data_IF_363936458584
#
_entry.id   IF_363936458584
#
_cell.length_a   1.000
_cell.length_b   1.000
_cell.length_c   1.000
_cell.angle_alpha   90.00
_cell.angle_beta   90.00
_cell.angle_gamma   90.00
#
_symmetry.space_group_name_H-M   'P 1'
#
loop_
_entity.id
_entity.type
_entity.pdbx_description
1 polymer ?
#
# COMPACT_ATOMS: atom_id res chain seq x y z
N UNK A 1 -66.78 -0.68 -32.02
CA UNK A 1 -66.16 -0.01 -30.85
C UNK A 1 -64.94 -0.61 -30.82
N UNK A 2 -63.92 -0.04 -30.94
CA UNK A 2 -62.23 -0.38 -30.63
C UNK A 2 -62.10 -0.57 -29.27
N UNK A 3 -61.10 -2.23 -29.98
CA UNK A 3 -60.47 -2.67 -28.72
C UNK A 3 -59.21 -2.50 -28.73
N UNK A 4 -58.37 -1.42 -28.05
CA UNK A 4 -57.17 -1.10 -27.85
C UNK A 4 -56.24 -2.26 -27.91
N UNK A 5 -55.45 -2.35 -28.30
CA UNK A 5 -53.94 -3.06 -27.98
C UNK A 5 -52.99 -2.49 -27.52
N UNK A 6 -52.87 -2.44 -26.14
CA UNK A 6 -52.54 -2.00 -25.16
C UNK A 6 -50.41 -3.11 -25.35
N UNK A 7 -49.42 -2.17 -26.24
CA UNK A 7 -48.88 -2.86 -26.17
C UNK A 7 -47.49 -2.32 -25.07
N UNK A 8 -47.48 -2.49 -24.10
CA UNK A 8 -47.02 -2.95 -22.67
C UNK A 8 -45.40 -3.03 -22.80
N UNK A 9 -44.36 -1.98 -23.79
CA UNK A 9 -43.27 -2.03 -23.56
C UNK A 9 -42.45 -2.10 -22.20
N UNK A 10 -41.95 -3.01 -22.15
CA UNK A 10 -41.15 -3.70 -20.68
C UNK A 10 -39.83 -2.89 -21.51
N UNK A 11 -39.38 -1.33 -21.01
CA UNK A 11 -38.22 -1.29 -20.49
C UNK A 11 -37.31 -1.68 -19.75
N UNK A 12 -36.61 -3.03 -19.87
CA UNK A 12 -35.29 -2.96 -19.04
C UNK A 12 -34.72 -2.55 -18.23
N UNK A 13 -34.41 -1.78 -17.41
CA UNK A 13 -33.44 -0.96 -15.97
C UNK A 13 -32.25 -2.12 -16.13
N UNK A 14 -31.42 -2.19 -16.83
CA UNK A 14 -30.09 -3.00 -16.51
C UNK A 14 -29.12 -1.88 -15.83
N UNK A 15 -29.43 -1.88 -14.62
CA UNK A 15 -28.50 -0.96 -13.64
C UNK A 15 -28.63 -2.29 -12.28
N UNK A 16 -27.15 -2.57 -12.15
CA UNK A 16 -27.12 -3.15 -10.84
C UNK A 16 -25.32 -4.19 -11.27
N UNK A 17 -24.84 -3.42 -11.12
CA UNK A 17 -23.60 -3.12 -10.59
C UNK A 17 -22.98 -4.47 -10.17
N UNK A 18 -21.63 -4.37 -10.74
CA UNK A 18 -19.91 -5.03 -10.33
C UNK A 18 -20.36 -5.58 -8.52
N UNK A 19 -21.03 -7.10 -8.69
CA UNK A 19 -21.14 -7.69 -7.52
C UNK A 19 -19.53 -8.43 -8.12
N UNK A 20 -18.68 -7.88 -8.19
CA UNK A 20 -16.99 -8.85 -8.63
C UNK A 20 -16.66 -9.14 -7.11
N UNK A 21 -16.78 -9.66 -6.66
CA UNK A 21 -16.06 -10.67 -5.35
C UNK A 21 -16.51 -9.64 -3.82
N UNK A 22 -17.53 -9.67 -3.91
CA UNK A 22 -17.89 -10.28 -2.24
C UNK A 22 -17.31 -11.62 -2.14
N UNK A 23 -16.26 -11.94 -2.09
CA UNK A 23 -15.48 -13.04 -1.55
C UNK A 23 -16.51 -13.38 -0.60
N UNK A 24 -17.02 -14.91 -0.23
CA UNK A 24 -17.75 -14.83 0.72
C UNK A 24 -17.96 -14.97 1.92
N UNK A 25 -18.30 -13.61 2.64
CA UNK A 25 -18.22 -13.16 3.98
C UNK A 25 -19.29 -13.76 4.56
N UNK A 26 -18.24 -15.31 4.77
CA UNK A 26 -18.19 -16.31 5.91
C UNK A 26 -18.99 -15.19 7.42
N UNK A 27 -19.83 -16.29 7.91
CA UNK A 27 -20.19 -15.81 9.16
C UNK A 27 -19.23 -16.20 10.18
N UNK A 28 -18.19 -16.09 10.07
CA UNK A 28 -16.94 -16.24 11.27
C UNK A 28 -16.62 -15.22 12.50
N UNK A 29 -15.73 -15.94 13.21
CA UNK A 29 -14.99 -14.96 14.18
C UNK A 29 -14.35 -13.62 13.59
N UNK A 30 -13.45 -13.79 12.66
CA UNK A 30 -12.93 -12.39 12.37
C UNK A 30 -14.17 -11.58 11.70
N UNK A 31 -14.36 -11.93 10.62
CA UNK A 31 -15.36 -10.98 10.33
C UNK A 31 -16.48 -10.70 11.09
N UNK A 32 -17.09 -11.20 12.11
CA UNK A 32 -17.72 -10.77 13.23
C UNK A 32 -16.73 -9.56 14.19
N UNK A 33 -15.45 -9.61 14.01
CA UNK A 33 -15.04 -8.64 14.61
C UNK A 33 -14.65 -7.18 14.28
N UNK A 34 -14.47 -7.62 12.65
CA UNK A 34 -14.44 -6.44 12.01
C UNK A 34 -15.19 -5.26 11.45
N UNK A 35 -16.73 -6.42 11.04
CA UNK A 35 -17.76 -5.74 10.52
C UNK A 35 -19.01 -5.94 11.56
N UNK A 36 -18.99 -6.30 12.49
CA UNK A 36 -19.63 -6.75 13.63
C UNK A 36 -20.67 -5.28 14.03
N UNK A 37 -21.33 -5.76 14.52
CA UNK A 37 -22.28 -4.52 15.17
C UNK A 37 -23.02 -4.94 16.88
N UNK A 38 -22.39 -5.76 17.39
CA UNK A 38 -22.91 -5.97 18.71
C UNK A 38 -22.22 -4.78 19.45
N UNK A 39 -22.76 -4.57 21.09
CA UNK A 39 -21.70 -3.58 21.86
C UNK A 39 -20.69 -3.99 22.57
N UNK A 40 -19.74 -3.69 22.89
CA UNK A 40 -18.39 -3.57 23.29
C UNK A 40 -17.33 -4.10 22.16
N UNK A 41 -17.34 -3.96 20.77
CA UNK A 41 -16.89 -3.60 19.84
C UNK A 41 -16.03 -2.42 19.49
N UNK A 42 -14.85 -2.43 19.12
CA UNK A 42 -14.14 -1.09 18.56
C UNK A 42 -15.50 0.19 17.48
N UNK A 43 -14.88 1.17 17.48
CA UNK A 43 -16.22 1.91 16.65
C UNK A 43 -16.17 1.37 15.30
N UNK A 44 -17.00 1.73 14.87
CA UNK A 44 -16.78 0.81 13.08
C UNK A 44 -15.75 1.86 12.40
N UNK A 45 -15.43 3.40 12.71
CA UNK A 45 -14.52 4.21 11.65
C UNK A 45 -12.74 3.54 12.26
N UNK A 46 -12.71 3.10 13.52
CA UNK A 46 -11.48 3.10 14.11
C UNK A 46 -11.12 1.27 13.06
N UNK A 47 -12.08 0.28 12.75
CA UNK A 47 -11.85 -0.34 12.50
C UNK A 47 -12.33 -0.20 10.74
N UNK A 48 -12.54 0.18 10.08
CA UNK A 48 -12.13 0.44 9.03
C UNK A 48 -11.05 1.10 8.72
N UNK A 49 -10.44 2.22 9.99
CA UNK A 49 -9.16 2.81 9.53
C UNK A 49 -8.02 2.12 9.84
N UNK A 50 -8.27 0.99 10.38
CA UNK A 50 -7.73 -0.23 10.62
C UNK A 50 -7.46 -0.90 9.18
N UNK A 51 -8.15 -1.29 8.94
CA UNK A 51 -8.49 -1.97 7.35
C UNK A 51 -7.85 -0.89 6.51
N UNK A 52 -7.97 0.36 6.30
CA UNK A 52 -7.67 1.39 5.20
C UNK A 52 -5.78 0.92 5.46
N UNK A 53 -5.53 0.88 6.56
CA UNK A 53 -4.31 1.17 6.66
C UNK A 53 -3.73 -0.01 6.79
N UNK A 54 -4.24 -1.28 7.25
CA UNK A 54 -3.82 -2.89 6.40
C UNK A 54 -3.71 -3.02 5.03
N UNK A 55 -4.75 -2.72 3.97
CA UNK A 55 -4.45 -2.36 2.44
C UNK A 55 -3.60 -1.99 2.10
N UNK A 56 -2.81 -0.62 2.65
CA UNK A 56 -2.39 0.36 2.34
C UNK A 56 -0.83 -0.16 1.84
N UNK A 57 -0.62 -0.90 0.47
CA UNK A 57 0.45 -1.18 0.28
C UNK A 57 1.99 0.05 -0.08
N UNK A 58 2.72 -0.15 0.60
CA UNK A 58 3.82 1.37 0.22
C UNK A 58 5.23 1.11 -0.84
N UNK A 59 5.28 1.25 -1.51
CA UNK A 59 6.15 1.51 -2.75
C UNK A 59 7.10 2.34 -2.32
N UNK A 60 8.34 1.87 -2.25
CA UNK A 60 9.60 2.95 -2.00
C UNK A 60 10.71 2.51 -2.92
N UNK A 61 10.47 3.91 -4.06
CA UNK A 61 11.72 3.54 -5.36
C UNK A 61 13.13 3.49 -4.80
N UNK A 62 13.73 3.00 -5.85
CA UNK A 62 15.37 2.84 -6.36
C UNK A 62 15.67 3.72 -5.79
N UNK A 63 17.27 3.96 -5.18
CA UNK A 63 17.63 5.39 -4.74
C UNK A 63 18.27 6.15 -6.09
N UNK A 64 17.99 7.61 -6.14
CA UNK A 64 18.98 8.32 -7.08
C UNK A 64 20.40 8.30 -6.42
N UNK A 65 21.84 7.97 -7.45
CA UNK A 65 23.05 8.53 -7.08
C UNK A 65 23.42 9.78 -7.39
N UNK A 66 23.70 10.63 -6.69
CA UNK A 66 24.41 12.18 -6.74
C UNK A 66 25.77 11.76 -6.75
N UNK A 67 26.55 12.54 -7.82
CA UNK A 67 28.32 12.37 -7.86
C UNK A 67 28.39 13.37 -7.35
N UNK A 68 29.35 14.01 -5.81
CA UNK A 68 29.85 14.94 -5.90
C UNK A 68 31.36 14.94 -5.82
N UNK A 69 31.89 15.25 -6.85
CA UNK A 69 33.25 16.02 -7.38
C UNK A 69 33.91 17.14 -6.88
N UNK A 70 35.00 16.91 -5.61
CA UNK A 70 35.59 17.44 -4.89
C UNK A 70 37.43 17.84 -4.71
N UNK A 71 37.69 18.89 -5.21
CA UNK A 71 38.94 19.07 -5.82
C UNK A 71 39.83 18.90 -3.84
N UNK A 72 40.81 18.79 -4.20
CA UNK A 72 41.72 18.31 -3.09
C UNK A 72 41.95 19.85 -2.00
N UNK A 73 42.41 20.65 -2.97
CA UNK A 73 42.52 22.04 -2.16
C UNK A 73 41.13 22.33 -1.00
N UNK A 74 39.89 21.88 -1.28
CA UNK A 74 38.65 22.09 -0.32
C UNK A 74 37.76 20.75 0.36
N UNK A 75 38.89 20.12 0.73
CA UNK A 75 38.93 18.51 1.36
C UNK A 75 39.13 18.73 3.11
N UNK A 76 38.59 19.16 3.98
CA UNK A 76 38.88 18.60 5.47
C UNK A 76 39.63 17.41 5.14
N UNK A 77 40.76 16.73 5.74
CA UNK A 77 41.44 15.20 5.78
C UNK A 77 40.61 14.36 6.73
N UNK A 78 39.48 13.57 5.71
CA UNK A 78 39.17 12.07 5.57
C UNK A 78 39.43 10.69 5.31
N UNK A 79 40.22 10.27 5.77
CA UNK A 79 41.10 9.15 4.84
C UNK A 79 40.20 7.98 5.86
N UNK A 80 39.02 7.89 5.15
CA UNK A 80 37.67 6.64 4.94
C UNK A 80 37.70 6.58 3.20
N UNK A 81 38.24 4.61 3.29
CA UNK A 81 37.88 4.18 2.09
C UNK A 81 36.47 4.38 2.01
N UNK A 82 36.05 4.84 1.02
CA UNK A 82 34.89 4.96 -0.01
C UNK A 82 34.43 3.24 0.20
N UNK A 83 33.72 2.88 0.49
CA UNK A 83 32.58 1.87 0.18
C UNK A 83 31.73 1.51 -0.62
N UNK A 84 32.55 0.98 -2.01
CA UNK A 84 31.38 0.65 -2.75
C UNK A 84 30.34 0.00 -2.62
N UNK A 85 29.27 0.43 -1.88
CA UNK A 85 27.80 0.23 -1.29
C UNK A 85 26.39 0.25 -2.80
N UNK A 86 27.47 -0.31 -4.14
CA UNK A 86 26.84 -0.01 -5.16
C UNK A 86 25.66 -1.83 -4.93
N UNK A 87 25.27 -1.84 -4.29
CA UNK A 87 24.39 -2.91 -4.11
C UNK A 87 23.01 -2.22 -4.40
N UNK A 88 22.63 -2.98 -6.36
CA UNK A 88 21.64 -2.16 -6.82
C UNK A 88 20.19 -0.98 -6.24
N UNK A 89 20.33 -0.49 -5.83
CA UNK A 89 19.01 0.02 -5.18
C UNK A 89 18.07 -0.48 -6.09
N UNK A 90 17.57 -1.31 -5.21
CA UNK A 90 16.15 -1.94 -5.55
C UNK A 90 15.01 -0.92 -4.77
N UNK A 91 14.13 -1.22 -5.75
CA UNK A 91 12.52 -0.73 -5.08
C UNK A 91 12.59 -2.18 -3.81
N UNK A 92 11.47 -1.48 -2.94
CA UNK A 92 11.18 -1.81 -1.89
C UNK A 92 9.34 -1.92 -1.83
N UNK A 93 8.97 -2.70 -1.80
CA UNK A 93 7.36 -3.02 -2.05
C UNK A 93 7.13 -3.39 -0.33
N UNK A 94 6.45 -2.64 1.08
CA UNK A 94 5.98 -3.04 2.04
C UNK A 94 4.32 -3.23 1.75
N UNK A 95 4.09 -4.27 2.20
CA UNK A 95 2.57 -4.85 2.85
C UNK A 95 2.50 -4.90 3.96
N UNK A 96 1.23 -4.59 4.90
CA UNK A 96 1.05 -4.68 6.09
C UNK A 96 0.98 -6.11 6.21
N UNK A 97 1.30 -6.97 7.31
CA UNK A 97 0.93 -8.04 7.61
C UNK A 97 0.57 -8.20 9.21
N UNK A 98 0.58 -7.52 10.24
CA UNK A 98 0.23 -7.35 11.42
C UNK A 98 -1.53 -6.87 11.91
N UNK A 99 -1.54 -8.20 12.02
CA UNK A 99 -3.38 -8.25 12.25
C UNK A 99 -3.05 -7.48 13.63
N UNK A 100 -4.48 -6.49 13.80
CA UNK A 100 -4.44 -5.32 15.26
C UNK A 100 -5.11 -6.74 16.24
N UNK A 101 -4.80 -5.89 17.37
CA UNK A 101 -5.56 -7.07 18.28
C UNK A 101 -6.77 -7.20 18.82
N UNK A 102 -8.07 -6.04 18.21
CA UNK A 102 -9.70 -6.58 18.29
C UNK A 102 -9.94 -7.68 17.10
N UNK A 103 -9.09 -7.75 15.97
CA UNK A 103 -9.10 -9.11 15.36
C UNK A 103 -8.08 -10.03 15.39
N UNK A 104 -7.97 -10.22 17.07
CA UNK A 104 -6.72 -11.67 17.17
C UNK A 104 -7.90 -12.90 16.85
N UNK A 105 -9.01 -12.95 16.58
CA UNK A 105 -10.25 -13.96 15.53
C UNK A 105 -9.49 -14.47 14.32
N UNK A 106 -8.69 -13.54 13.62
CA UNK A 106 -8.17 -13.44 12.47
C UNK A 106 -7.29 -14.67 12.46
N UNK A 107 -7.14 -15.80 11.44
CA UNK A 107 -6.06 -16.82 11.91
C UNK A 107 -4.90 -16.26 10.82
N UNK A 108 -5.17 -15.29 10.05
CA UNK A 108 -3.60 -14.76 8.79
C UNK A 108 -3.77 -13.37 8.88
N UNK A 109 -3.24 -13.09 8.23
CA UNK A 109 -2.82 -11.54 7.20
C UNK A 109 -4.24 -11.47 5.97
N UNK A 110 -4.16 -12.70 5.28
CA UNK A 110 -5.08 -12.67 4.35
C UNK A 110 -6.39 -12.99 4.41
N UNK A 111 -6.66 -13.82 6.11
CA UNK A 111 -7.82 -13.78 6.26
C UNK A 111 -8.89 -12.45 6.73
N UNK A 112 -7.78 -11.41 7.50
CA UNK A 112 -8.05 -9.47 8.23
C UNK A 112 -8.30 -9.18 6.67
N UNK A 113 -7.52 -9.57 5.75
CA UNK A 113 -7.97 -8.53 4.44
C UNK A 113 -9.12 -9.13 3.56
N UNK A 114 -9.77 -10.27 3.72
CA UNK A 114 -10.73 -10.57 3.19
C UNK A 114 -11.91 -9.99 4.25
N UNK A 115 -11.92 -10.27 5.68
CA UNK A 115 -12.59 -9.01 6.57
C UNK A 115 -12.78 -7.55 6.02
N UNK A 116 -11.76 -7.39 5.75
CA UNK A 116 -11.85 -5.72 5.45
C UNK A 116 -12.65 -5.81 4.05
N UNK A 117 -12.23 -6.49 2.79
CA UNK A 117 -12.48 -6.40 1.82
C UNK A 117 -14.23 -6.62 2.15
N UNK A 118 -15.04 -7.55 3.14
CA UNK A 118 -16.55 -7.55 3.97
C UNK A 118 -16.83 -6.47 4.21
N UNK A 119 -16.04 -5.83 5.21
CA UNK A 119 -16.51 -4.30 5.15
C UNK A 119 -16.31 -2.72 4.41
N UNK A 120 -16.08 -3.53 2.72
CA UNK A 120 -16.39 -2.67 1.63
C UNK A 120 -15.11 -1.48 1.68
N UNK A 121 -14.21 -1.79 2.65
CA UNK A 121 -12.60 -1.63 2.34
C UNK A 121 -11.81 -1.98 1.17
N UNK A 122 -11.39 -1.02 0.23
CA UNK A 122 -10.42 -1.50 -0.89
C UNK A 122 -9.62 -1.34 -0.21
N UNK A 123 -8.11 -1.78 -1.21
CA UNK A 123 -7.11 -1.66 -0.97
C UNK A 123 -6.39 -0.39 -1.57
N UNK A 124 -5.25 0.26 -1.40
CA UNK A 124 -4.76 1.06 -2.24
C UNK A 124 -3.29 1.32 -1.99
N UNK A 125 -2.38 1.65 -3.18
CA UNK A 125 -0.86 1.91 -3.28
C UNK A 125 -0.22 3.23 -2.97
N UNK A 126 0.76 3.44 -2.28
CA UNK A 126 1.10 4.67 -2.01
C UNK A 126 2.99 4.61 -2.42
N UNK A 127 3.20 5.57 -3.19
CA UNK A 127 4.54 5.38 -3.39
C UNK A 127 4.98 7.28 -2.35
N UNK A 128 6.60 6.22 -1.63
CA UNK A 128 7.01 7.17 -0.67
C UNK A 128 8.22 7.75 -1.43
N UNK A 129 8.66 8.91 -1.20
CA UNK A 129 9.54 9.81 -1.68
C UNK A 129 10.83 8.69 -2.12
N UNK A 130 11.47 8.94 -3.17
CA UNK A 130 12.83 8.51 -3.81
C UNK A 130 13.86 8.90 -2.88
N UNK A 131 14.48 8.06 -2.68
CA UNK A 131 15.33 8.17 -1.49
C UNK A 131 16.89 8.85 -2.36
N UNK A 132 17.82 9.63 -2.17
CA UNK A 132 19.12 9.88 -2.66
C UNK A 132 20.13 9.50 -1.96
N UNK A 133 21.28 9.06 -2.99
CA UNK A 133 22.73 8.57 -2.26
C UNK A 133 23.77 10.03 -2.85
N UNK A 134 24.31 10.25 -2.12
CA UNK A 134 25.28 10.72 -2.03
C UNK A 134 26.95 10.32 -2.56
N UNK A 135 27.38 10.60 -3.45
CA UNK A 135 28.76 9.66 -3.30
C UNK A 135 29.80 10.56 -4.08
N UNK A 136 30.82 10.97 -2.83
CA UNK A 136 31.88 11.83 -3.45
C UNK A 136 33.09 11.46 -4.25
N UNK A 137 33.45 12.02 -5.07
CA UNK A 137 34.61 11.61 -5.96
C UNK A 137 35.89 12.73 -5.49
N UNK A 138 36.88 12.00 -5.00
CA UNK A 138 38.19 13.17 -4.83
C UNK A 138 38.78 13.13 -6.24
N UNK A 139 39.17 14.17 -6.95
CA UNK A 139 39.84 14.49 -7.97
C UNK A 139 41.61 14.82 -7.51
N UNK A 140 42.44 13.90 -7.51
CA UNK A 140 43.62 14.19 -7.65
C UNK A 140 44.18 14.58 -8.68
N UNK A 141 44.34 15.92 -8.78
CA UNK A 141 45.19 17.02 -9.63
C UNK A 141 46.83 16.25 -9.29
N UNK A 142 47.31 15.29 -9.80
CA UNK A 142 48.25 14.47 -10.14
C UNK A 142 49.03 15.96 -11.51
N UNK A 143 49.47 17.03 -11.01
CA UNK A 143 50.12 17.56 -11.39
C UNK A 143 51.28 17.37 -11.92
N UNK A 144 51.40 16.90 -13.38
CA UNK A 144 52.51 16.26 -14.15
C UNK A 144 53.93 16.92 -14.02
N UNK A 145 54.93 16.04 -13.17
CA UNK A 145 55.88 16.77 -13.31
C UNK A 145 56.82 15.87 -13.44
#
# INVERSE_FOLDING_TARGET
MQLTVALLSLVSLVAGAALDARGDCHGNNCNRAVTGTRPGLLPLSERSSSCSSFLLTTVTPAATTVTVTVDEDDLPTSTAPAKRDLLMARQVTVVPSSIPEFAANCANAAEFAQACSCFGVTGSVTTAPTPTVTVTTTVDYCEDI
#
